data_IF_213313025287
#
_entry.id   IF_213313025287
#
_cell.length_a   1.000
_cell.length_b   1.000
_cell.length_c   1.000
_cell.angle_alpha   90.00
_cell.angle_beta   90.00
_cell.angle_gamma   90.00
#
_symmetry.space_group_name_H-M   'P 1'
#
loop_
_entity.id
_entity.type
_entity.pdbx_description
1 polymer ?
#
# COMPACT_ATOMS: atom_id res chain seq x y z
N UNK A 1 18.94 2.29 12.04
CA UNK A 1 19.18 3.98 12.08
C UNK A 1 18.12 4.87 12.24
N UNK A 2 17.82 5.38 13.25
CA UNK A 2 16.23 6.12 13.14
C UNK A 2 17.21 7.72 12.99
N UNK A 3 17.09 8.12 11.78
CA UNK A 3 16.98 9.23 11.23
C UNK A 3 15.27 9.62 10.14
N UNK A 4 14.61 10.26 10.87
CA UNK A 4 13.51 11.21 10.34
C UNK A 4 13.51 12.39 10.35
N UNK A 5 14.40 13.30 9.97
CA UNK A 5 13.79 14.51 9.72
C UNK A 5 15.45 15.40 9.18
N UNK A 6 14.95 15.85 7.21
CA UNK A 6 15.95 16.66 6.43
C UNK A 6 16.56 15.25 6.00
N UNK A 7 16.75 13.86 5.83
CA UNK A 7 17.25 12.58 5.05
C UNK A 7 16.33 12.28 3.72
N UNK A 8 16.87 12.84 2.80
CA UNK A 8 16.19 12.55 1.49
C UNK A 8 17.60 11.97 1.00
N UNK A 9 17.85 11.00 1.05
CA UNK A 9 19.03 10.29 0.11
C UNK A 9 18.59 9.48 -1.55
N UNK A 10 17.36 9.26 -0.94
CA UNK A 10 16.79 8.76 -2.08
C UNK A 10 16.39 9.23 -3.87
N UNK A 11 16.35 9.01 -5.01
CA UNK A 11 16.19 9.15 -5.93
C UNK A 11 15.38 8.80 -6.81
N UNK A 12 14.21 9.52 -7.61
CA UNK A 12 13.59 9.23 -8.39
C UNK A 12 13.71 9.34 -9.26
N UNK A 13 13.30 9.17 -11.07
CA UNK A 13 12.98 9.53 -11.94
C UNK A 13 11.73 9.53 -12.66
N UNK A 14 10.81 10.67 -12.72
CA UNK A 14 9.67 11.03 -12.78
C UNK A 14 9.08 10.70 -14.44
N UNK A 15 8.10 10.77 -14.86
CA UNK A 15 8.17 10.92 -16.28
C UNK A 15 7.17 12.33 -16.64
N UNK A 16 7.95 13.58 -17.10
CA UNK A 16 7.44 14.74 -17.72
C UNK A 16 5.83 14.85 -18.00
N UNK A 17 5.44 13.74 -18.81
CA UNK A 17 4.22 13.73 -19.81
C UNK A 17 4.73 14.51 -21.27
N UNK A 18 5.85 15.08 -21.58
CA UNK A 18 5.82 15.59 -22.48
C UNK A 18 5.36 14.74 -24.19
N UNK A 19 5.56 13.58 -24.22
CA UNK A 19 4.79 12.78 -25.22
C UNK A 19 3.27 12.23 -25.06
N UNK A 20 3.09 11.85 -23.80
CA UNK A 20 1.78 11.55 -23.15
C UNK A 20 1.45 12.51 -22.31
N UNK A 21 0.07 13.00 -21.75
CA UNK A 21 0.15 13.64 -20.48
C UNK A 21 -0.22 12.64 -19.47
N UNK A 22 -1.04 11.16 -20.18
CA UNK A 22 -1.29 10.11 -19.11
C UNK A 22 -0.54 9.52 -18.61
N UNK A 23 0.82 9.86 -18.56
CA UNK A 23 2.04 9.30 -17.99
C UNK A 23 2.95 10.53 -16.72
N UNK A 24 2.07 11.36 -16.81
CA UNK A 24 2.17 12.76 -15.97
C UNK A 24 2.69 12.24 -14.48
N UNK A 25 3.59 12.62 -13.92
CA UNK A 25 3.84 11.75 -12.66
C UNK A 25 4.03 10.35 -12.49
N UNK A 26 4.14 9.37 -13.56
CA UNK A 26 4.39 8.25 -13.59
C UNK A 26 5.66 7.69 -12.51
N UNK A 27 6.19 7.10 -11.68
CA UNK A 27 7.63 6.75 -11.45
C UNK A 27 8.22 6.16 -12.43
N UNK A 28 9.45 5.97 -12.61
CA UNK A 28 9.78 5.52 -13.56
C UNK A 28 11.55 4.54 -13.24
N UNK A 29 11.85 5.29 -12.70
CA UNK A 29 13.04 4.59 -11.19
C UNK A 29 13.17 5.08 -10.62
N UNK A 30 13.72 4.19 -9.31
CA UNK A 30 13.71 4.72 -7.69
C UNK A 30 15.14 3.93 -7.09
N UNK A 31 16.10 4.72 -7.28
CA UNK A 31 17.48 4.43 -7.47
C UNK A 31 17.85 4.07 -7.84
N UNK A 32 17.84 4.33 -9.61
CA UNK A 32 18.73 3.82 -10.47
C UNK A 32 17.87 2.68 -11.09
N UNK A 33 16.79 1.98 -10.18
CA UNK A 33 16.31 0.33 -10.56
C UNK A 33 14.64 1.18 -11.10
N UNK A 34 14.49 0.31 -12.03
CA UNK A 34 12.56 0.28 -12.54
C UNK A 34 11.98 -0.75 -11.57
N UNK A 35 12.53 -1.32 -11.02
CA UNK A 35 11.33 -2.46 -10.40
C UNK A 35 12.80 -2.56 -8.66
N UNK A 36 11.55 -2.88 -8.28
CA UNK A 36 12.20 -3.42 -6.35
C UNK A 36 11.87 -4.53 -6.62
N UNK A 37 13.44 -4.82 -5.44
CA UNK A 37 13.87 -6.45 -5.48
C UNK A 37 13.69 -7.06 -4.46
N UNK A 38 12.70 -5.78 -3.43
CA UNK A 38 12.09 -6.24 -1.74
C UNK A 38 11.71 -7.42 -1.79
N UNK A 39 10.57 -8.01 -2.61
CA UNK A 39 9.83 -9.42 -2.89
C UNK A 39 9.83 -10.25 -3.74
N UNK A 40 9.33 -11.14 -4.18
CA UNK A 40 9.31 -12.04 -5.32
C UNK A 40 8.76 -11.43 -6.24
N UNK A 41 7.98 -10.66 -6.35
CA UNK A 41 7.31 -9.89 -7.57
C UNK A 41 7.28 -8.50 -7.46
N UNK A 42 7.29 -7.94 -8.68
CA UNK A 42 6.91 -6.46 -8.49
C UNK A 42 5.47 -5.95 -8.04
N UNK A 43 5.02 -5.02 -7.56
CA UNK A 43 4.01 -5.38 -6.80
C UNK A 43 3.15 -3.28 -6.47
N UNK A 44 2.53 -3.14 -6.41
CA UNK A 44 2.21 -1.64 -5.94
C UNK A 44 0.67 -1.78 -5.25
N UNK A 45 0.45 -0.72 -4.64
CA UNK A 45 -1.23 -0.62 -3.99
C UNK A 45 -1.31 0.16 -4.86
N UNK A 46 -2.82 -0.01 -5.23
CA UNK A 46 -3.79 0.70 -6.10
C UNK A 46 -4.94 1.37 -5.09
N UNK A 47 -5.59 2.11 -5.52
CA UNK A 47 -7.17 3.17 -4.92
C UNK A 47 -7.82 2.87 -5.96
N UNK A 48 -9.19 2.41 -5.72
CA UNK A 48 -10.36 2.36 -6.29
C UNK A 48 -11.44 3.74 -6.38
N UNK A 49 -11.71 3.72 -7.42
CA UNK A 49 -12.62 4.96 -7.36
C UNK A 49 -14.34 4.68 -6.45
N UNK A 50 -14.57 5.75 -5.57
CA UNK A 50 -15.52 5.42 -4.29
C UNK A 50 -16.99 6.47 -5.03
N UNK A 51 -16.89 7.70 -4.78
CA UNK A 51 -17.72 8.47 -5.66
C UNK A 51 -17.17 9.87 -6.16
N UNK A 52 -17.67 10.86 -6.83
CA UNK A 52 -17.56 12.37 -6.27
C UNK A 52 -17.95 12.92 -5.41
N UNK A 53 -17.14 14.04 -5.03
CA UNK A 53 -17.21 15.03 -3.42
C UNK A 53 -16.91 16.41 -3.90
N UNK A 54 -17.49 17.30 -3.16
CA UNK A 54 -17.14 18.72 -3.31
C UNK A 54 -16.54 19.04 -2.06
N UNK A 55 -15.34 19.80 -2.52
CA UNK A 55 -14.06 20.14 -1.75
C UNK A 55 -13.64 21.49 -1.83
N UNK A 56 -14.36 22.72 -0.92
CA UNK A 56 -14.06 23.78 -0.74
C UNK A 56 -14.79 24.65 -2.10
N UNK A 57 -16.16 24.14 -2.68
CA UNK A 57 -16.54 24.76 -3.84
C UNK A 57 -15.58 24.06 -5.35
N UNK A 58 -14.80 23.45 -4.92
CA UNK A 58 -14.14 22.30 -5.94
C UNK A 58 -14.75 21.27 -6.18
N UNK A 59 -14.83 20.51 -7.69
CA UNK A 59 -15.90 19.08 -7.55
C UNK A 59 -14.50 18.27 -7.94
N UNK A 60 -14.59 17.55 -7.03
CA UNK A 60 -13.07 16.26 -6.84
C UNK A 60 -13.15 14.80 -7.19
N UNK A 61 -12.82 13.77 -7.52
CA UNK A 61 -13.17 12.52 -7.23
C UNK A 61 -12.44 11.91 -5.91
N UNK A 62 -13.31 11.27 -5.06
CA UNK A 62 -12.38 10.37 -4.25
C UNK A 62 -12.32 9.00 -4.29
N UNK A 63 -11.13 8.22 -4.33
CA UNK A 63 -10.47 7.41 -4.50
C UNK A 63 -10.31 6.97 -2.82
N UNK A 64 -10.06 5.61 -2.67
CA UNK A 64 -10.10 4.64 -1.47
C UNK A 64 -8.95 3.57 -1.60
N UNK A 65 -8.58 3.68 -0.67
CA UNK A 65 -7.56 1.83 -1.23
C UNK A 65 -8.33 0.78 -1.36
N UNK A 66 -7.84 0.34 -2.26
CA UNK A 66 -8.44 -1.23 -3.36
C UNK A 66 -8.41 -1.85 -1.69
N UNK A 67 -9.60 -2.92 -2.02
CA UNK A 67 -9.82 -4.59 -0.59
C UNK A 67 -8.94 -4.97 -0.89
N UNK A 68 -8.25 -5.13 -2.68
CA UNK A 68 -7.04 -5.97 -2.74
C UNK A 68 -5.85 -6.10 -2.18
N UNK A 69 -5.38 -4.49 -1.56
CA UNK A 69 -4.11 -4.48 -1.70
C UNK A 69 -3.38 -5.27 -0.66
N UNK A 70 -3.87 -5.42 0.63
CA UNK A 70 -3.77 -6.42 1.39
C UNK A 70 -4.82 -7.70 1.46
N UNK A 71 -5.22 -8.16 0.52
CA UNK A 71 -5.93 -8.91 0.84
C UNK A 71 -5.31 -10.38 0.69
N UNK A 72 -6.08 -11.72 1.50
CA UNK A 72 -5.39 -13.07 1.52
C UNK A 72 -5.21 -13.50 -0.33
N UNK A 73 -3.98 -14.35 -0.16
CA UNK A 73 -3.21 -14.75 -1.65
C UNK A 73 -4.64 -15.45 -2.23
N UNK A 74 -5.16 -16.13 -1.47
CA UNK A 74 -6.30 -16.86 -2.08
C UNK A 74 -7.84 -16.32 -2.55
N UNK A 75 -7.49 -15.18 -2.71
CA UNK A 75 -8.24 -14.27 -3.16
C UNK A 75 -7.64 -13.37 -3.78
N UNK A 76 -6.81 -12.51 -3.76
CA UNK A 76 -6.27 -12.18 -4.83
C UNK A 76 -4.51 -12.66 -5.24
N UNK A 77 -4.38 -13.21 -5.99
CA UNK A 77 -2.70 -14.48 -6.15
C UNK A 77 -2.01 -13.15 -6.43
N UNK A 78 -2.18 -12.09 -6.50
CA UNK A 78 -0.79 -11.07 -7.06
C UNK A 78 -0.31 -10.94 -5.59
N UNK A 79 -0.66 -10.55 -4.13
CA UNK A 79 -0.35 -10.70 -3.13
C UNK A 79 0.46 -11.97 -2.67
N UNK A 80 0.78 -12.91 -3.29
CA UNK A 80 1.20 -14.01 -3.20
C UNK A 80 2.65 -13.26 -2.67
N UNK A 81 3.38 -12.40 -3.91
CA UNK A 81 4.74 -11.93 -3.27
C UNK A 81 4.77 -11.61 -1.70
N UNK A 82 3.82 -10.96 -1.03
CA UNK A 82 4.00 -10.42 0.47
C UNK A 82 4.34 -11.67 1.64
N UNK A 83 4.00 -13.28 0.91
CA UNK A 83 4.05 -14.00 1.89
C UNK A 83 5.36 -14.69 2.41
N UNK A 84 5.50 -14.98 3.40
CA UNK A 84 6.77 -15.18 4.26
C UNK A 84 7.35 -16.85 4.13
N UNK A 85 8.96 -16.48 4.16
CA UNK A 85 9.42 -18.18 4.18
C UNK A 85 10.00 -18.18 2.64
N UNK A 86 11.00 -18.84 2.87
CA UNK A 86 11.95 -19.21 1.72
C UNK A 86 11.77 -21.15 1.76
N UNK A 87 11.47 -21.03 0.67
CA UNK A 87 11.51 -23.10 0.23
C UNK A 87 10.03 -23.52 -0.25
N UNK A 88 9.61 -24.83 0.47
CA UNK A 88 8.81 -25.40 -0.32
C UNK A 88 7.26 -24.95 0.60
N UNK A 89 7.54 -24.00 1.41
CA UNK A 89 6.17 -24.19 2.13
C UNK A 89 6.03 -22.53 2.66
N UNK A 90 5.49 -21.63 1.69
CA UNK A 90 5.24 -20.09 1.83
C UNK A 90 4.02 -20.17 2.85
N UNK A 91 4.30 -19.28 3.73
CA UNK A 91 3.50 -19.22 4.64
C UNK A 91 2.80 -17.86 4.36
N UNK A 92 1.60 -17.53 4.62
CA UNK A 92 0.52 -16.45 3.80
C UNK A 92 0.03 -15.85 4.98
N UNK A 93 0.15 -14.71 5.71
CA UNK A 93 -0.60 -14.43 6.24
C UNK A 93 -2.11 -14.27 5.74
N UNK A 94 -3.18 -13.96 7.40
CA UNK A 94 -4.35 -13.76 6.65
C UNK A 94 -4.50 -12.25 6.30
N UNK A 95 -5.45 -11.91 5.45
CA UNK A 95 -6.11 -10.69 4.81
C UNK A 95 -5.74 -9.28 5.85
N UNK A 96 -5.49 -8.51 5.16
CA UNK A 96 -4.79 -6.97 6.31
C UNK A 96 -3.65 -6.45 6.58
N UNK A 97 -2.77 -7.35 6.42
CA UNK A 97 -1.72 -7.40 7.12
C UNK A 97 -0.54 -7.54 6.02
N UNK A 98 0.92 -7.07 5.89
CA UNK A 98 1.82 -7.44 5.25
C UNK A 98 3.13 -7.04 6.37
N UNK A 99 4.27 -8.50 6.07
CA UNK A 99 5.49 -8.25 7.10
C UNK A 99 6.23 -7.65 6.04
N UNK A 100 6.99 -7.03 6.94
CA UNK A 100 8.23 -5.85 5.95
C UNK A 100 9.22 -6.47 6.39
N UNK A 101 9.60 -7.73 6.73
CA UNK A 101 11.23 -8.29 6.74
C UNK A 101 11.57 -8.40 6.04
N UNK A 102 11.21 -8.87 4.62
CA UNK A 102 12.09 -9.10 4.00
C UNK A 102 12.35 -7.69 2.77
N UNK A 103 12.19 -6.37 3.17
CA UNK A 103 12.01 -4.96 2.74
C UNK A 103 13.02 -3.90 3.27
N UNK A 104 12.79 -4.66 4.97
CA UNK A 104 13.80 -3.43 6.17
C UNK A 104 14.36 -4.21 6.67
N UNK A 105 14.38 -5.50 6.95
CA UNK A 105 15.04 -6.51 7.36
C UNK A 105 15.09 -6.10 9.12
N UNK A 106 13.71 -5.98 9.52
CA UNK A 106 13.17 -5.80 10.62
C UNK A 106 11.36 -6.51 10.94
N UNK A 107 11.36 -7.35 12.11
CA UNK A 107 9.89 -7.83 12.57
C UNK A 107 9.23 -6.99 12.58
N UNK A 108 8.81 -6.13 11.73
CA UNK A 108 7.82 -4.92 11.50
C UNK A 108 6.64 -5.92 10.41
N UNK A 109 5.43 -5.57 11.03
CA UNK A 109 3.86 -5.76 10.25
C UNK A 109 3.35 -4.36 10.01
N UNK A 110 2.74 -4.11 8.67
CA UNK A 110 1.74 -2.97 8.35
C UNK A 110 0.28 -3.22 7.97
N UNK A 111 -0.49 -2.66 8.68
CA UNK A 111 -1.72 -3.06 8.51
C UNK A 111 -2.25 -1.64 8.30
N UNK A 112 -3.83 -1.47 8.00
CA UNK A 112 -4.77 0.00 8.02
C UNK A 112 -4.67 0.41 9.88
N UNK A 113 -5.06 1.38 10.30
CA UNK A 113 -5.06 1.35 11.88
C UNK A 113 -6.38 0.71 11.80
N UNK A 114 -5.97 0.46 13.39
CA UNK A 114 -7.36 -0.80 14.11
C UNK A 114 -7.06 -1.80 13.60
N UNK A 115 -6.50 -2.04 12.86
CA UNK A 115 -6.79 -3.72 11.66
C UNK A 115 -7.88 -3.55 10.81
N UNK A 116 -8.08 -2.28 10.22
CA UNK A 116 -9.12 -1.50 9.12
C UNK A 116 -9.33 -2.71 7.98
N UNK A 117 -10.19 -3.11 7.66
CA UNK A 117 -10.11 -4.62 6.54
C UNK A 117 -9.54 -5.95 6.91
N UNK A 118 -8.77 -5.94 8.07
CA UNK A 118 -7.73 -7.07 8.04
C UNK A 118 -9.04 -8.16 8.86
N UNK A 119 -8.41 -9.70 8.96
CA UNK A 119 -9.28 -10.59 9.26
C UNK A 119 -9.90 -10.13 10.68
N UNK A 120 -10.86 -10.76 11.42
CA UNK A 120 -11.44 -10.98 12.38
C UNK A 120 -10.66 -10.92 13.08
N UNK A 121 -9.92 -11.86 13.65
CA UNK A 121 -9.19 -12.47 14.03
C UNK A 121 -7.55 -11.03 14.91
N UNK A 122 -7.30 -10.34 13.80
CA UNK A 122 -6.54 -9.30 14.31
C UNK A 122 -7.21 -8.25 15.16
N UNK A 123 -7.99 -8.15 14.79
CA UNK A 123 -9.12 -6.99 15.89
C UNK A 123 -9.14 -7.37 17.04
N UNK A 124 -9.28 -9.06 17.73
CA UNK A 124 -9.32 -9.21 18.95
C UNK A 124 -8.28 -9.38 19.91
N UNK A 125 -6.93 -9.08 18.82
CA UNK A 125 -5.60 -9.05 19.30
C UNK A 125 -5.08 -8.28 20.20
N UNK A 126 -5.62 -7.12 20.55
CA UNK A 126 -5.35 -6.39 21.35
C UNK A 126 -6.78 -5.35 21.94
N UNK A 127 -6.48 -5.38 23.59
CA UNK A 127 -7.85 -4.11 23.66
C UNK A 127 -8.17 -2.85 23.11
N UNK A 128 -9.01 -2.57 22.87
CA UNK A 128 -9.56 -1.06 22.73
C UNK A 128 -9.03 -1.15 20.78
N UNK A 129 -9.27 -2.11 20.43
CA UNK A 129 -9.11 -2.45 18.61
C UNK A 129 -10.99 -1.66 18.39
N UNK A 130 -11.00 -0.59 17.58
CA UNK A 130 -12.09 -0.44 17.05
C UNK A 130 -12.72 0.56 15.47
N UNK A 131 -12.16 -0.84 14.64
CA UNK A 131 -11.64 -0.29 13.25
C UNK A 131 -13.17 0.45 12.74
N UNK A 132 -13.22 1.50 12.40
CA UNK A 132 -13.94 2.52 11.18
C UNK A 132 -13.66 2.96 10.05
N UNK A 133 -14.64 2.83 9.40
CA UNK A 133 -13.95 2.72 8.01
C UNK A 133 -13.55 4.69 7.90
N UNK A 134 -14.95 5.75 8.50
CA UNK A 134 -14.46 7.01 8.55
C UNK A 134 -13.50 7.68 8.96
N UNK A 135 -12.62 6.73 10.00
CA UNK A 135 -11.19 7.31 10.90
C UNK A 135 -9.96 6.81 10.06
N UNK A 136 -10.06 4.72 9.33
CA UNK A 136 -9.47 4.53 9.00
C UNK A 136 -9.01 3.71 7.70
N UNK A 137 -9.90 4.59 6.93
CA UNK A 137 -9.70 3.97 5.22
C UNK A 137 -8.76 5.55 5.28
N UNK A 138 -7.50 4.99 4.17
CA UNK A 138 -6.46 5.88 3.39
C UNK A 138 -7.58 6.25 1.98
N UNK A 139 -7.69 7.54 1.93
CA UNK A 139 -8.34 8.44 0.32
C UNK A 139 -7.57 9.04 -0.15
N UNK A 140 -7.60 9.39 -1.50
CA UNK A 140 -7.01 10.59 -2.46
C UNK A 140 -8.91 11.44 -2.85
N UNK A 141 -8.39 12.64 -2.64
CA UNK A 141 -8.95 13.17 -3.12
C UNK A 141 -9.01 14.38 -4.56
N UNK A 142 -9.02 13.75 -6.13
CA UNK A 142 -8.42 14.16 -7.14
C UNK A 142 -9.34 15.33 -7.75
N UNK A 143 -8.68 16.60 -8.06
CA UNK A 143 -9.42 17.33 -9.08
C UNK A 143 -9.57 16.81 -10.44
N UNK A 144 -9.90 16.68 -11.44
CA UNK A 144 -10.36 15.52 -12.34
C UNK A 144 -9.55 16.10 -13.77
#
# INVERSE_FOLDING_TARGET
MDTRNGTGTETFRIDRGLSDPRNLGRLVEYDGREDLDAWSQNTSMSFDFEKEVMYKDVMARKYINSPRNLEDSRVEESNECFCVGRGKKRQCHKRGIIDLYDCIEQPKIVSYPHFYMASPEYQTYAKGLNPSKEKHEAFFEIEP
#
